data_IF_421047694510
#
_entry.id   IF_421047694510
#
_cell.length_a   1.000
_cell.length_b   1.000
_cell.length_c   1.000
_cell.angle_alpha   90.00
_cell.angle_beta   90.00
_cell.angle_gamma   90.00
#
_symmetry.space_group_name_H-M   'P 1'
#
loop_
_entity.id
_entity.type
_entity.pdbx_description
1 polymer ?
#
# COMPACT_ATOMS: atom_id res chain seq x y z
N UNK A 1 2.02 7.50 -4.06
CA UNK A 1 0.94 7.89 -3.97
C UNK A 1 -0.74 7.04 -3.69
N UNK A 2 -1.63 7.66 -3.39
CA UNK A 2 -2.79 6.72 -3.22
C UNK A 2 -4.13 7.48 -3.81
N UNK A 3 -4.89 6.91 -4.47
CA UNK A 3 -6.50 7.33 -5.27
C UNK A 3 -7.63 6.58 -4.59
N UNK A 4 -8.65 8.03 -4.36
CA UNK A 4 -9.82 7.24 -3.78
C UNK A 4 -10.13 6.84 -4.78
N UNK A 5 -11.39 5.71 -4.90
CA UNK A 5 -12.28 5.70 -5.88
C UNK A 5 -13.30 5.19 -4.91
N UNK A 6 -14.64 4.96 -5.63
CA UNK A 6 -15.84 3.77 -4.58
C UNK A 6 -15.84 2.82 -4.22
N UNK A 7 -15.55 2.59 -2.71
CA UNK A 7 -14.85 1.67 -1.72
C UNK A 7 -13.91 0.91 -2.04
N UNK A 8 -12.64 1.80 -2.62
CA UNK A 8 -11.69 1.73 -3.12
C UNK A 8 -10.19 2.55 -2.63
N UNK A 9 -9.30 1.99 -2.26
CA UNK A 9 -8.00 2.80 -2.58
C UNK A 9 -7.44 2.00 -3.84
N UNK A 10 -6.02 3.08 -4.62
CA UNK A 10 -5.49 2.48 -5.03
C UNK A 10 -4.60 3.24 -5.11
N UNK A 11 -3.22 2.20 -4.60
CA UNK A 11 -2.08 2.90 -4.14
C UNK A 11 -1.10 2.50 -5.23
N UNK A 12 -0.16 3.44 -5.45
CA UNK A 12 0.84 3.32 -6.37
C UNK A 12 2.47 3.99 -5.50
N UNK A 13 3.19 3.40 -5.88
CA UNK A 13 5.22 4.07 -5.04
C UNK A 13 5.85 3.69 -6.13
N UNK A 14 7.34 4.09 -5.99
CA UNK A 14 8.55 4.16 -6.83
C UNK A 14 9.01 3.12 -6.19
N UNK A 15 9.79 1.80 -7.57
CA UNK A 15 10.81 1.03 -7.12
C UNK A 15 11.27 1.57 -6.15
N UNK A 16 12.02 1.03 -5.19
CA UNK A 16 13.07 0.62 -4.51
C UNK A 16 14.06 0.00 -5.01
N UNK A 17 15.48 0.34 -4.70
CA UNK A 17 16.29 -0.05 -5.11
C UNK A 17 17.44 -0.51 -4.18
N UNK A 18 17.89 -1.90 -4.93
CA UNK A 18 19.31 -2.58 -3.40
C UNK A 18 20.22 -1.55 -3.85
N UNK A 19 20.98 -1.29 -2.96
CA UNK A 19 22.53 -0.80 -2.58
C UNK A 19 23.33 -1.19 -3.84
N UNK A 20 24.24 -0.73 -4.25
CA UNK A 20 25.35 -1.10 -5.13
C UNK A 20 25.99 -2.64 -4.38
N UNK A 21 26.38 -3.23 -5.22
CA UNK A 21 27.02 -4.39 -4.82
C UNK A 21 26.51 -5.54 -4.04
N UNK A 22 25.17 -5.32 -3.73
CA UNK A 22 24.14 -6.21 -3.33
C UNK A 22 24.24 -7.35 -4.38
N UNK A 23 23.85 -8.84 -3.66
CA UNK A 23 23.71 -10.07 -4.43
C UNK A 23 22.39 -9.90 -5.28
N UNK A 24 23.11 -10.56 -6.77
CA UNK A 24 21.87 -10.56 -7.35
C UNK A 24 20.41 -11.24 -7.16
N UNK A 25 20.87 -12.45 -6.24
CA UNK A 25 19.90 -13.26 -5.52
C UNK A 25 18.85 -12.38 -4.41
N UNK A 26 19.21 -11.32 -4.17
CA UNK A 26 18.39 -10.49 -3.38
C UNK A 26 17.36 -10.20 -4.24
N UNK A 27 16.26 -10.07 -3.74
CA UNK A 27 14.76 -9.40 -4.31
C UNK A 27 14.20 -8.54 -3.45
N UNK A 28 13.35 -7.72 -4.41
CA UNK A 28 12.36 -6.34 -3.37
C UNK A 28 10.96 -6.88 -3.42
N UNK A 29 10.54 -7.03 -2.34
CA UNK A 29 8.67 -7.10 -2.32
C UNK A 29 8.33 -5.75 -1.39
N UNK A 30 7.14 -5.60 -1.31
CA UNK A 30 6.40 -4.33 -0.64
C UNK A 30 5.23 -5.17 0.04
N UNK A 31 5.58 -4.98 1.20
CA UNK A 31 4.14 -4.80 2.04
C UNK A 31 3.76 -3.62 2.11
N UNK A 32 2.15 -3.37 1.99
CA UNK A 32 1.50 -2.01 2.05
C UNK A 32 0.76 -2.61 3.81
N UNK A 33 1.19 -1.13 4.27
CA UNK A 33 0.54 -1.19 5.75
C UNK A 33 -0.58 -0.12 5.98
N UNK A 34 -1.72 -0.01 6.78
CA UNK A 34 -2.88 0.42 6.49
C UNK A 34 -3.18 1.11 8.17
N UNK A 35 -3.43 2.21 8.15
CA UNK A 35 -3.96 2.53 10.11
C UNK A 35 -5.59 3.53 9.18
N UNK A 36 -6.38 3.76 10.20
CA UNK A 36 -6.90 4.64 10.82
C UNK A 36 -6.66 5.65 11.61
N UNK A 37 -5.88 5.34 12.34
CA UNK A 37 -5.55 6.27 13.51
C UNK A 37 -4.00 7.33 12.65
N UNK A 38 -3.19 6.78 12.05
CA UNK A 38 -1.90 7.26 11.50
C UNK A 38 -0.83 6.83 12.14
N UNK A 39 -1.08 5.59 13.10
CA UNK A 39 -0.29 5.06 13.81
C UNK A 39 -0.39 3.71 14.03
N UNK A 40 -1.17 3.32 14.51
CA UNK A 40 -1.30 1.98 14.07
C UNK A 40 -1.53 1.34 13.14
N UNK A 41 -0.38 0.85 12.36
CA UNK A 41 -0.03 0.66 11.42
C UNK A 41 -0.56 -1.10 11.31
N UNK A 42 -0.79 -1.60 10.44
CA UNK A 42 -1.40 -3.03 10.42
C UNK A 42 -0.95 -3.77 9.09
N UNK A 43 -0.15 -4.87 8.69
CA UNK A 43 0.25 -5.30 7.63
C UNK A 43 -1.18 -5.67 6.70
N UNK A 44 -1.66 -5.39 5.14
CA UNK A 44 -2.51 -5.99 4.46
C UNK A 44 -2.21 -6.36 3.40
N UNK A 45 -2.78 -7.62 3.00
CA UNK A 45 -2.40 -8.13 2.02
C UNK A 45 -1.07 -8.91 2.17
N UNK A 46 -0.63 -9.74 1.12
CA UNK A 46 0.57 -10.18 0.47
C UNK A 46 1.73 -9.04 0.27
N UNK A 47 2.80 -9.62 0.52
CA UNK A 47 4.20 -8.61 -0.05
C UNK A 47 4.01 -8.68 -1.84
N UNK A 48 3.39 -7.56 -2.05
CA UNK A 48 4.01 -7.63 -3.99
C UNK A 48 5.71 -7.52 -4.04
N UNK A 49 5.49 -7.77 -5.29
CA UNK A 49 6.66 -7.93 -5.97
C UNK A 49 6.37 -6.55 -7.14
N UNK A 50 5.44 -6.19 -7.45
CA UNK A 50 5.06 -4.90 -8.05
C UNK A 50 4.92 -3.59 -7.42
N UNK A 51 4.78 -2.43 -7.79
CA UNK A 51 4.67 -1.55 -7.53
C UNK A 51 3.48 -1.23 -7.09
N UNK A 52 2.54 -1.48 -7.45
CA UNK A 52 0.95 -0.93 -7.11
C UNK A 52 0.23 -1.77 -5.97
N UNK A 53 -1.07 -1.30 -5.61
CA UNK A 53 -1.77 -2.46 -4.58
C UNK A 53 -3.25 -1.64 -4.85
N UNK A 54 -4.26 -2.51 -4.50
CA UNK A 54 -5.54 -1.87 -4.95
C UNK A 54 -6.18 -2.30 -2.81
N UNK A 55 -7.08 -1.56 -2.18
CA UNK A 55 -7.46 -2.04 -1.18
C UNK A 55 -9.15 -1.73 -1.67
N UNK A 56 -9.54 -2.95 -1.58
CA UNK A 56 -11.34 -3.03 -1.38
C UNK A 56 -11.69 -2.91 -0.09
N UNK A 57 -10.51 -3.22 1.13
CA UNK A 57 -11.09 -3.27 2.36
C UNK A 57 -11.90 -1.96 2.94
N UNK A 58 -12.01 -0.94 2.55
CA UNK A 58 -12.23 0.52 3.03
C UNK A 58 -13.53 1.09 2.99
N UNK A 59 -14.06 1.88 3.75
CA UNK A 59 -15.26 2.59 3.60
C UNK A 59 -15.28 3.48 3.25
N UNK A 60 -16.07 4.17 2.24
CA UNK A 60 -16.56 5.63 1.85
C UNK A 60 -16.54 6.57 3.12
N UNK A 61 -15.83 7.88 3.06
CA UNK A 61 -16.16 8.69 3.81
C UNK A 61 -15.17 8.88 4.99
N UNK A 62 -14.38 7.61 5.38
CA UNK A 62 -13.98 7.23 6.43
C UNK A 62 -11.86 7.32 6.13
N UNK A 63 -11.56 7.74 6.20
CA UNK A 63 -9.91 8.53 6.67
C UNK A 63 -9.11 7.32 6.61
N UNK A 64 -8.30 6.96 5.62
CA UNK A 64 -7.11 6.07 6.00
C UNK A 64 -5.56 6.42 5.58
N UNK A 65 -5.07 6.19 6.42
CA UNK A 65 -3.10 6.36 6.15
C UNK A 65 -2.74 4.89 5.94
N UNK A 66 -2.13 5.34 4.67
CA UNK A 66 -1.04 4.19 4.29
C UNK A 66 0.73 4.44 4.19
N UNK A 67 1.04 3.11 4.47
CA UNK A 67 2.51 2.96 4.17
C UNK A 67 3.07 2.05 3.45
N UNK A 68 4.00 2.20 2.84
CA UNK A 68 4.78 1.00 1.94
C UNK A 68 5.87 0.51 2.67
N UNK A 69 6.27 -0.51 3.18
CA UNK A 69 7.12 -1.08 3.84
C UNK A 69 8.13 -2.07 2.55
N UNK A 70 9.31 -1.65 2.28
CA UNK A 70 10.10 -2.53 1.48
C UNK A 70 10.29 -4.16 2.53
N UNK A 71 10.43 -5.16 1.55
CA UNK A 71 10.88 -6.06 2.15
C UNK A 71 11.93 -7.19 1.31
N UNK A 72 13.17 -7.35 2.11
CA UNK A 72 14.24 -7.64 1.32
C UNK A 72 13.99 -9.25 1.14
N UNK A 73 14.31 -9.82 0.43
CA UNK A 73 14.58 -11.62 0.69
C UNK A 73 15.76 -11.73 -0.04
N UNK A 74 16.52 -12.72 0.71
CA UNK A 74 17.97 -13.02 0.28
C UNK A 74 17.89 -14.69 0.84
N UNK A 75 18.21 -16.05 0.25
CA UNK A 75 18.31 -17.39 0.90
C UNK A 75 17.46 -17.55 1.70
N UNK A 76 15.88 -17.58 1.10
CA UNK A 76 14.53 -17.62 1.13
C UNK A 76 13.81 -17.53 2.98
N UNK A 77 15.05 -15.99 3.54
CA UNK A 77 14.83 -15.39 4.71
C UNK A 77 14.21 -13.73 4.19
N UNK A 78 13.15 -13.37 4.62
CA UNK A 78 12.50 -12.02 4.64
C UNK A 78 13.17 -11.21 5.60
N UNK A 79 13.39 -9.56 5.12
CA UNK A 79 14.14 -9.18 6.12
C UNK A 79 13.08 -7.93 5.71
N UNK A 80 12.71 -7.60 6.61
CA UNK A 80 12.36 -6.03 7.15
C UNK A 80 13.20 -4.62 6.60
N UNK A 81 12.88 -3.86 5.41
CA UNK A 81 13.48 -2.80 4.76
C UNK A 81 12.96 -1.75 5.51
N UNK A 82 13.66 -0.53 4.51
CA UNK A 82 12.59 0.77 5.12
C UNK A 82 11.33 1.06 4.48
N UNK A 83 10.43 1.93 5.30
CA UNK A 83 8.78 2.35 5.23
C UNK A 83 9.07 3.64 4.29
N UNK A 84 8.46 3.56 3.33
CA UNK A 84 7.78 4.92 2.56
C UNK A 84 7.25 6.02 3.45
N UNK A 85 7.22 7.21 3.32
CA UNK A 85 6.31 8.30 3.31
C UNK A 85 4.83 7.96 3.54
N UNK A 86 4.49 8.55 4.85
CA UNK A 86 2.91 8.06 4.74
C UNK A 86 1.90 8.92 3.73
N UNK A 87 0.86 8.68 3.31
CA UNK A 87 0.09 8.90 2.56
C UNK A 87 -1.48 8.83 3.16
N UNK A 88 -2.22 10.03 3.46
CA UNK A 88 -3.44 9.52 3.71
C UNK A 88 -4.89 9.68 2.07
N UNK A 89 -5.59 9.09 2.56
CA UNK A 89 -6.64 9.29 1.49
C UNK A 89 -8.22 8.97 2.08
N UNK A 90 -9.21 9.42 1.94
CA UNK A 90 -10.57 9.08 2.10
C UNK A 90 -11.51 8.63 0.67
N UNK A 91 -11.75 7.27 1.03
CA UNK A 91 -12.81 7.02 -0.38
C UNK A 91 -13.55 7.58 -0.40
N UNK A 92 -14.40 7.92 -1.83
CA UNK A 92 -15.73 9.11 -1.73
C UNK A 92 -16.73 7.96 -2.75
N UNK A 93 -17.91 7.94 -2.35
CA UNK A 93 -18.79 7.24 -2.46
C UNK A 93 -19.21 7.73 -4.31
N UNK A 94 -18.86 7.10 -5.50
CA UNK A 94 -19.13 8.06 -6.61
C UNK A 94 -20.29 7.19 -7.48
N UNK A 95 -20.90 6.56 -6.65
CA UNK A 95 -22.04 6.26 -7.10
C UNK A 95 -23.25 7.35 -7.75
N UNK A 96 -23.91 7.19 -8.45
CA UNK A 96 -24.48 8.38 -8.90
C UNK A 96 -25.99 7.81 -8.07
N UNK A 97 -26.95 9.18 -7.64
CA UNK A 97 -28.21 8.84 -7.14
C UNK A 97 -29.28 8.27 -7.81
N UNK A 98 -29.60 7.39 -7.24
CA UNK A 98 -31.14 7.15 -8.38
C UNK A 98 -31.97 7.91 -8.68
N UNK A 99 -32.27 7.36 -10.13
CA UNK A 99 -33.24 8.28 -10.43
C UNK A 99 -34.56 8.95 -10.26
N UNK A 100 -34.95 9.64 -9.79
CA UNK A 100 -36.49 9.74 -9.21
C UNK A 100 -37.58 8.64 -10.49
N UNK A 101 -38.37 8.70 -9.38
CA UNK A 101 -39.64 7.55 -10.38
C UNK A 101 -40.92 8.19 -10.26
#
# INVERSE_FOLDING_TARGET
TATAADSQVTLSWQPAHLPPGSDPAMGINYQVLRSVSGKDYVKIGEPQKGTSYIDRQVTNGQKYFYTVQTMTTYKNALAEGGVSKQVEVTPVDLTPPPAPT
#
